data_IF_081935254931
#
_entry.id   IF_081935254931
#
_cell.length_a   1.000
_cell.length_b   1.000
_cell.length_c   1.000
_cell.angle_alpha   90.00
_cell.angle_beta   90.00
_cell.angle_gamma   90.00
#
_symmetry.space_group_name_H-M   'P 1'
#
loop_
_entity.id
_entity.type
_entity.pdbx_description
1 polymer ?
#
# COMPACT_ATOMS: atom_id res chain seq x y z
N UNK A 1 12.12 7.28 1.11
CA UNK A 1 12.19 8.47 2.64
C UNK A 1 10.93 8.24 3.60
N UNK A 2 10.98 7.47 4.23
CA UNK A 2 9.67 7.99 5.23
C UNK A 2 8.95 9.33 5.16
N UNK A 3 8.23 9.22 5.12
CA UNK A 3 6.80 10.53 4.97
C UNK A 3 7.45 11.39 6.27
N UNK A 4 7.47 12.55 5.54
CA UNK A 4 7.90 13.75 6.79
C UNK A 4 7.17 14.39 7.47
N UNK A 5 6.18 13.70 7.94
CA UNK A 5 5.11 14.28 8.83
C UNK A 5 4.83 12.63 9.59
N UNK A 6 4.10 11.80 9.31
CA UNK A 6 3.58 11.04 10.34
C UNK A 6 3.24 9.88 8.99
N UNK A 7 4.07 8.79 9.31
CA UNK A 7 3.77 7.46 8.47
C UNK A 7 2.49 6.97 8.69
N UNK A 8 1.45 7.52 9.47
CA UNK A 8 0.65 6.95 10.34
C UNK A 8 0.51 4.67 9.86
N UNK A 9 0.89 4.27 10.82
CA UNK A 9 1.38 3.37 10.80
C UNK A 9 0.04 2.43 11.53
N UNK A 10 -0.73 2.74 12.54
CA UNK A 10 -1.36 2.03 13.16
C UNK A 10 -2.70 1.98 12.42
N UNK A 11 -3.29 3.10 11.51
CA UNK A 11 -4.41 3.12 10.64
C UNK A 11 -4.04 2.34 9.31
N UNK A 12 -2.89 2.07 8.77
CA UNK A 12 -2.70 1.49 7.67
C UNK A 12 -2.60 -0.34 8.12
N UNK A 13 -2.00 -0.17 9.45
CA UNK A 13 -1.98 -1.97 10.18
C UNK A 13 -3.92 -2.24 10.08
N UNK A 14 -4.73 -1.50 10.45
CA UNK A 14 -5.93 -1.70 10.96
C UNK A 14 -6.77 -1.83 10.27
N UNK A 15 -6.28 -0.77 8.57
CA UNK A 15 -7.29 -1.07 7.25
C UNK A 15 -6.23 -2.62 6.85
N UNK A 16 -5.23 -2.76 6.30
CA UNK A 16 -4.78 -4.38 6.28
C UNK A 16 -5.53 -5.81 7.10
N UNK A 17 -5.94 -5.51 8.62
CA UNK A 17 -6.66 -6.38 9.16
C UNK A 17 -7.88 -6.18 8.53
N UNK A 18 -8.27 -4.89 8.44
CA UNK A 18 -9.70 -5.64 8.13
C UNK A 18 -10.04 -5.89 6.59
N UNK A 19 -9.13 -5.67 5.40
CA UNK A 19 -8.84 -5.99 3.97
C UNK A 19 -8.70 -7.89 4.48
N UNK A 20 -7.84 -8.31 5.51
CA UNK A 20 -7.74 -9.67 5.59
C UNK A 20 -9.05 -10.55 6.09
N UNK A 21 -9.61 -9.60 7.07
CA UNK A 21 -11.23 -10.56 7.68
C UNK A 21 -12.06 -10.29 7.05
N UNK A 22 -12.10 -9.28 5.58
CA UNK A 22 -13.20 -9.14 4.53
C UNK A 22 -13.13 -10.73 3.40
N UNK A 23 -11.46 -9.99 3.07
CA UNK A 23 -11.13 -11.79 2.29
C UNK A 23 -11.72 -12.69 2.39
N UNK A 24 -11.27 -13.17 4.08
CA UNK A 24 -11.84 -14.11 4.56
C UNK A 24 -13.14 -14.85 4.44
N UNK A 25 -13.93 -13.54 4.88
CA UNK A 25 -15.47 -13.81 4.89
C UNK A 25 -16.18 -13.78 3.46
N UNK A 26 -15.97 -13.90 2.49
CA UNK A 26 -16.01 -14.21 0.91
C UNK A 26 -15.96 -15.97 0.81
N UNK A 27 -14.98 -16.64 0.99
CA UNK A 27 -15.09 -17.94 1.08
C UNK A 27 -14.20 -18.66 2.19
N UNK A 28 -14.97 -20.02 2.73
CA UNK A 28 -13.91 -20.84 3.34
C UNK A 28 -12.58 -21.12 3.00
N UNK A 29 -12.90 -21.40 1.79
CA UNK A 29 -11.62 -21.44 1.18
C UNK A 29 -10.51 -20.83 1.09
N UNK A 30 -10.42 -19.21 1.22
CA UNK A 30 -9.30 -18.64 1.41
C UNK A 30 -8.57 -18.89 2.90
N UNK A 31 -7.46 -19.39 2.56
CA UNK A 31 -6.38 -19.58 3.40
C UNK A 31 -5.51 -18.42 3.80
N UNK A 32 -5.13 -17.87 2.93
CA UNK A 32 -4.24 -16.81 3.31
C UNK A 32 -4.75 -15.31 2.42
N UNK A 33 -4.46 -14.28 3.03
CA UNK A 33 -4.35 -13.18 2.69
C UNK A 33 -3.12 -12.48 2.55
N UNK A 34 -2.38 -11.65 1.84
CA UNK A 34 -1.25 -11.17 1.32
C UNK A 34 -0.97 -9.47 1.23
N UNK A 35 -1.23 -8.53 2.30
CA UNK A 35 -1.11 -7.48 2.13
C UNK A 35 -0.22 -6.12 2.28
N UNK A 36 0.18 -5.11 1.48
CA UNK A 36 1.32 -4.55 1.35
C UNK A 36 0.87 -3.05 1.73
N UNK A 37 1.34 -1.79 2.33
CA UNK A 37 0.91 -0.57 2.16
C UNK A 37 2.56 0.07 1.66
N UNK A 38 2.92 0.58 0.72
CA UNK A 38 3.76 1.11 -0.34
C UNK A 38 3.30 2.81 -0.01
N UNK A 39 4.63 3.12 0.54
CA UNK A 39 4.27 4.88 0.62
C UNK A 39 5.52 5.90 0.77
N UNK A 40 5.62 6.91 0.17
CA UNK A 40 6.80 7.90 -0.72
C UNK A 40 6.31 9.39 -0.38
N UNK A 41 6.81 10.04 0.21
CA UNK A 41 7.55 11.37 -0.20
C UNK A 41 8.87 11.90 -1.07
N UNK A 42 8.22 12.75 -1.90
CA UNK A 42 9.58 13.18 -2.60
C UNK A 42 9.24 14.71 -3.00
N UNK A 43 10.64 14.95 -2.67
CA UNK A 43 10.74 16.20 -2.86
C UNK A 43 11.60 16.55 -4.15
N UNK A 44 10.87 17.62 -5.23
CA UNK A 44 11.30 17.87 -6.40
C UNK A 44 11.37 19.00 -6.18
N UNK A 45 13.10 19.79 -7.31
CA UNK A 45 12.84 21.21 -7.28
C UNK A 45 13.76 21.35 -8.85
N UNK A 46 12.73 22.00 -9.35
CA UNK A 46 13.20 22.48 -10.96
C UNK A 46 13.56 23.57 -11.00
N UNK A 47 14.72 23.86 -11.76
CA UNK A 47 15.73 24.98 -12.36
C UNK A 47 15.81 24.80 -13.78
N UNK A 48 15.88 25.77 -14.39
CA UNK A 48 15.71 26.11 -16.05
C UNK A 48 16.66 27.09 -16.23
N UNK A 49 17.11 26.92 -17.34
CA UNK A 49 18.12 28.54 -18.18
C UNK A 49 17.12 29.73 -18.05
N UNK A 50 15.62 29.71 -18.24
CA UNK A 50 15.05 31.02 -18.10
C UNK A 50 14.45 31.47 -16.80
N UNK A 51 15.14 30.88 -15.81
CA UNK A 51 15.18 31.46 -14.89
C UNK A 51 14.15 30.78 -13.64
N UNK A 52 13.45 29.51 -14.03
CA UNK A 52 12.25 28.87 -13.00
C UNK A 52 12.89 28.13 -12.54
N UNK A 53 12.60 28.51 -10.99
CA UNK A 53 12.92 27.82 -10.18
C UNK A 53 11.58 27.72 -9.39
N UNK A 54 10.87 26.13 -8.97
CA UNK A 54 9.89 25.82 -8.52
C UNK A 54 10.29 24.34 -7.39
N UNK A 55 9.87 24.25 -6.61
CA UNK A 55 9.25 23.26 -5.65
C UNK A 55 7.80 22.66 -5.68
N UNK A 56 8.22 21.41 -5.45
CA UNK A 56 6.66 20.53 -4.77
C UNK A 56 6.92 19.13 -4.20
N UNK A 57 6.33 18.77 -3.60
CA UNK A 57 6.46 17.41 -2.62
C UNK A 57 5.45 16.59 -2.71
N UNK A 58 5.69 15.79 -3.65
CA UNK A 58 5.02 14.27 -4.14
C UNK A 58 4.50 13.63 -2.75
N UNK A 59 3.90 13.35 -2.85
CA UNK A 59 3.01 12.41 -1.90
C UNK A 59 2.42 11.21 -2.67
N UNK A 60 2.95 9.86 -2.78
CA UNK A 60 2.56 8.56 -3.25
C UNK A 60 1.70 7.54 -1.99
N UNK A 61 0.86 7.03 -2.16
CA UNK A 61 -0.07 5.65 -1.94
C UNK A 61 -0.26 4.44 -2.47
N UNK A 62 0.09 3.31 -2.33
CA UNK A 62 -0.12 2.20 -2.93
C UNK A 62 -1.00 1.44 -2.17
N UNK A 63 -1.90 0.42 -2.03
CA UNK A 63 -2.35 -0.90 -1.41
C UNK A 63 -2.37 -1.71 -2.56
N UNK A 64 -1.54 -3.09 -2.35
CA UNK A 64 -1.56 -4.43 -3.12
C UNK A 64 -2.17 -5.02 -2.25
N UNK A 65 -2.58 -6.50 -2.95
CA UNK A 65 -2.93 -7.47 -1.95
C UNK A 65 -3.38 -8.86 -2.66
N UNK A 66 -3.03 -9.30 -2.39
CA UNK A 66 -3.33 -11.01 -3.07
C UNK A 66 -3.76 -11.98 -2.10
N UNK A 67 -4.63 -12.90 -2.66
CA UNK A 67 -5.64 -14.07 -1.97
C UNK A 67 -5.39 -15.27 -1.99
N UNK A 68 -4.83 -15.85 -1.08
CA UNK A 68 -4.92 -17.28 -1.51
C UNK A 68 -5.71 -18.17 -1.62
N UNK A 69 -6.41 -19.25 -2.45
CA UNK A 69 -7.71 -19.56 -1.89
C UNK A 69 -7.03 -21.20 -1.93
N UNK A 70 -7.46 -22.22 -1.09
CA UNK A 70 -7.24 -23.51 -0.90
C UNK A 70 -8.21 -24.51 -0.83
N UNK A 71 -7.98 -25.70 -1.44
CA UNK A 71 -8.73 -26.59 -1.77
C UNK A 71 -8.55 -28.07 -1.48
N UNK A 72 -8.49 -29.11 -0.23
CA UNK A 72 -7.23 -29.90 -0.10
C UNK A 72 -5.82 -29.70 -0.58
N UNK A 73 -5.48 -29.69 -1.56
CA UNK A 73 -4.08 -29.95 -2.20
C UNK A 73 -4.01 -28.96 -3.31
N UNK A 74 -5.43 -28.32 -3.57
CA UNK A 74 -5.31 -27.74 -4.61
C UNK A 74 -5.51 -25.96 -3.98
N UNK A 75 -4.27 -25.28 -4.48
CA UNK A 75 -4.12 -23.69 -4.04
C UNK A 75 -4.20 -22.91 -5.90
N UNK A 76 -5.03 -21.64 -5.65
CA UNK A 76 -5.04 -20.61 -6.51
C UNK A 76 -4.92 -19.59 -5.84
N UNK A 77 -3.96 -18.55 -6.29
CA UNK A 77 -3.45 -17.25 -5.40
C UNK A 77 -4.29 -15.57 -6.34
#
# INVERSE_FOLDING_TARGET
MPLSKDANLDSKIAFLLKVDQAARAESEYISQFIGSVLQREQQVSIFNSEGLHVDDTRHYIRVAGNTVAQKGNEQSS
#
